data_IF_825058703629
#
_entry.id   IF_825058703629
#
_cell.length_a   1.000
_cell.length_b   1.000
_cell.length_c   1.000
_cell.angle_alpha   90.00
_cell.angle_beta   90.00
_cell.angle_gamma   90.00
#
_symmetry.space_group_name_H-M   'P 1'
#
loop_
_entity.id
_entity.type
_entity.pdbx_description
1 polymer ?
#
# COMPACT_ATOMS: atom_id res chain seq x y z
N UNK A 1 4.41 11.81 125.75
CA UNK A 1 5.52 11.11 125.83
C UNK A 1 5.57 9.64 125.31
N UNK A 2 4.65 8.96 125.34
CA UNK A 2 4.71 7.84 124.44
C UNK A 2 3.98 8.33 123.19
N UNK A 3 2.93 9.34 123.52
CA UNK A 3 2.41 9.84 121.94
C UNK A 3 3.46 10.53 121.04
N UNK A 4 4.45 11.11 121.54
CA UNK A 4 5.71 11.39 121.11
C UNK A 4 6.33 10.65 119.93
N UNK A 5 6.58 9.75 120.84
CA UNK A 5 7.23 8.29 119.66
C UNK A 5 6.50 7.48 118.72
N UNK A 6 5.29 7.36 119.28
CA UNK A 6 4.29 6.94 118.25
C UNK A 6 3.89 7.63 116.80
N UNK A 7 3.58 9.26 117.53
CA UNK A 7 3.60 10.38 116.25
C UNK A 7 4.87 10.60 115.48
N UNK A 8 6.30 10.19 116.08
CA UNK A 8 7.37 10.09 115.14
C UNK A 8 7.26 8.53 114.13
N UNK A 9 6.66 7.66 114.86
CA UNK A 9 7.03 6.27 113.87
C UNK A 9 5.70 6.77 113.18
N UNK A 10 4.51 7.33 113.03
CA UNK A 10 3.28 7.66 112.46
C UNK A 10 3.69 8.85 111.27
N UNK A 11 4.68 9.64 112.04
CA UNK A 11 5.43 10.85 110.51
C UNK A 11 6.18 9.57 109.55
N UNK A 12 6.89 8.78 110.10
CA UNK A 12 7.87 8.03 109.48
C UNK A 12 6.66 7.41 108.68
N UNK A 13 5.77 6.75 109.16
CA UNK A 13 4.49 5.86 108.07
C UNK A 13 3.87 6.72 107.05
N UNK A 14 3.31 7.96 107.31
CA UNK A 14 2.75 9.02 106.64
C UNK A 14 3.84 9.31 105.11
N UNK A 15 5.11 9.31 105.43
CA UNK A 15 6.25 9.76 104.35
C UNK A 15 6.14 8.54 103.91
N UNK A 16 5.81 7.21 104.38
CA UNK A 16 6.06 5.70 103.19
C UNK A 16 4.36 5.59 102.80
N UNK A 17 3.09 6.31 103.50
CA UNK A 17 2.13 5.55 102.74
C UNK A 17 2.11 6.81 101.29
N UNK A 18 2.96 7.92 101.59
CA UNK A 18 2.88 8.87 99.98
C UNK A 18 3.32 7.93 98.71
N UNK A 19 3.80 6.37 98.65
CA UNK A 19 3.89 5.70 98.04
C UNK A 19 3.15 5.17 97.37
N UNK A 20 1.89 5.06 97.74
CA UNK A 20 0.57 4.58 97.41
C UNK A 20 -0.46 5.53 96.23
N UNK A 21 -0.17 6.11 95.30
CA UNK A 21 -0.63 6.38 94.09
C UNK A 21 0.18 7.17 93.11
N UNK A 22 0.62 6.40 92.12
CA UNK A 22 1.36 7.36 90.89
C UNK A 22 2.33 6.79 90.22
N UNK A 23 2.80 5.96 89.52
CA UNK A 23 3.62 6.11 88.32
C UNK A 23 4.79 5.53 87.90
N UNK A 24 4.82 4.39 87.39
CA UNK A 24 6.08 3.35 87.21
C UNK A 24 7.14 4.67 86.68
N UNK A 25 8.25 5.08 87.42
CA UNK A 25 8.83 6.19 87.19
C UNK A 25 9.92 6.26 88.38
N UNK A 26 10.95 6.09 88.61
CA UNK A 26 12.23 6.56 89.05
C UNK A 26 12.56 7.10 90.20
N UNK A 27 11.90 7.21 90.84
CA UNK A 27 11.66 8.34 92.03
C UNK A 27 11.74 7.76 93.12
N UNK A 28 11.04 6.37 93.54
CA UNK A 28 10.71 5.52 94.83
C UNK A 28 12.21 5.13 95.71
N UNK A 29 13.15 5.71 95.20
CA UNK A 29 14.41 5.08 95.67
C UNK A 29 14.60 6.40 97.13
N UNK A 30 14.89 7.61 97.03
CA UNK A 30 15.00 8.61 97.63
C UNK A 30 14.46 8.65 98.88
N UNK A 31 13.43 7.92 99.04
CA UNK A 31 12.40 8.63 100.19
C UNK A 31 12.60 7.43 101.28
N UNK A 32 12.87 6.04 101.02
CA UNK A 32 13.12 4.93 101.30
C UNK A 32 15.03 5.38 101.94
N UNK A 33 15.97 6.22 101.55
CA UNK A 33 16.92 6.27 101.40
C UNK A 33 17.16 7.52 102.75
N UNK A 34 16.17 8.30 102.58
CA UNK A 34 15.91 9.79 103.82
C UNK A 34 14.89 8.42 105.11
N UNK A 35 14.14 7.92 104.95
CA UNK A 35 13.56 7.84 106.25
C UNK A 35 14.62 6.50 106.79
N UNK A 36 15.36 6.05 106.28
CA UNK A 36 16.54 4.82 106.84
C UNK A 36 17.38 5.93 107.80
N UNK A 37 18.05 7.18 107.10
CA UNK A 37 18.75 8.26 107.56
C UNK A 37 18.00 8.74 109.04
N UNK A 38 16.67 9.05 108.75
CA UNK A 38 15.62 9.48 110.17
C UNK A 38 15.87 8.60 111.09
N UNK A 39 16.24 7.18 110.74
CA UNK A 39 16.22 6.07 112.19
C UNK A 39 17.55 5.95 113.01
N UNK A 40 18.14 6.48 112.20
CA UNK A 40 19.91 6.56 112.65
C UNK A 40 19.48 7.68 114.74
N UNK A 41 19.20 8.75 114.20
CA UNK A 41 19.38 9.85 114.89
C UNK A 41 17.97 9.09 116.24
N UNK A 42 17.08 8.41 116.30
CA UNK A 42 15.67 7.86 116.82
C UNK A 42 16.35 6.89 117.92
N UNK A 43 17.35 5.88 116.83
CA UNK A 43 17.76 4.55 117.64
C UNK A 43 18.88 5.69 119.01
N UNK A 44 19.56 6.56 118.57
CA UNK A 44 20.43 7.27 119.38
C UNK A 44 19.94 8.06 120.94
N UNK A 45 18.71 8.57 120.17
CA UNK A 45 17.63 8.52 121.29
C UNK A 45 17.42 8.14 122.44
N UNK A 46 16.61 7.19 121.93
CA UNK A 46 16.11 5.61 122.68
C UNK A 46 17.37 5.32 123.55
N UNK A 47 18.17 4.85 122.89
CA UNK A 47 19.79 4.30 123.13
C UNK A 47 20.07 5.65 124.70
N UNK A 48 20.05 6.57 124.79
CA UNK A 48 20.58 7.99 126.05
C UNK A 48 19.31 7.87 126.66
N UNK A 49 17.76 7.31 126.21
CA UNK A 49 16.96 7.61 127.37
C UNK A 49 16.66 6.38 127.75
N UNK A 50 17.54 5.29 127.77
CA UNK A 50 17.24 3.87 128.44
C UNK A 50 16.09 3.31 128.28
N UNK A 51 15.42 3.33 127.28
CA UNK A 51 14.18 2.94 126.93
C UNK A 51 14.07 1.76 125.80
N UNK A 52 15.03 1.37 125.19
CA UNK A 52 15.12 0.13 124.38
C UNK A 52 14.14 -1.06 124.27
N UNK A 53 13.66 -1.41 125.30
CA UNK A 53 12.69 -2.61 125.50
C UNK A 53 11.42 -2.14 124.60
N UNK A 54 11.21 -0.72 125.21
CA UNK A 54 9.64 -0.20 124.96
C UNK A 54 9.72 0.03 123.39
N UNK A 55 10.80 0.06 122.51
CA UNK A 55 10.95 0.81 121.39
C UNK A 55 10.73 -0.64 120.54
N UNK A 56 11.48 -1.43 120.90
CA UNK A 56 11.84 -3.20 120.68
C UNK A 56 9.65 -3.30 120.20
N UNK A 57 9.07 -3.54 121.59
CA UNK A 57 7.85 -4.13 121.17
C UNK A 57 7.57 -3.27 120.67
N UNK A 58 7.63 -1.83 120.48
CA UNK A 58 6.41 -1.12 119.84
C UNK A 58 6.63 -1.33 118.14
N UNK A 59 8.05 -1.53 117.94
CA UNK A 59 8.38 -1.99 116.18
C UNK A 59 7.62 -3.29 116.26
N UNK A 60 8.14 -3.41 116.83
CA UNK A 60 7.52 -5.27 116.84
C UNK A 60 5.68 -5.59 116.80
N UNK A 61 5.01 -4.73 117.53
CA UNK A 61 3.84 -4.76 117.40
C UNK A 61 3.51 -3.40 116.07
N UNK A 62 4.07 -2.74 115.90
CA UNK A 62 3.83 -2.24 113.98
C UNK A 62 4.20 -3.38 113.25
N UNK A 63 5.29 -4.27 113.48
CA UNK A 63 5.39 -5.17 112.17
C UNK A 63 4.27 -6.65 112.59
N UNK A 64 3.76 -6.59 113.33
CA UNK A 64 2.71 -7.31 113.16
C UNK A 64 1.35 -6.73 112.98
N UNK A 65 1.10 -5.66 113.35
CA UNK A 65 -0.30 -5.09 112.38
C UNK A 65 0.34 -4.56 110.81
N UNK A 66 1.24 -4.36 110.26
CA UNK A 66 1.86 -4.28 108.94
C UNK A 66 1.42 -5.76 108.12
N UNK A 67 1.97 -6.85 108.72
CA UNK A 67 1.61 -8.14 108.64
C UNK A 67 0.66 -8.20 108.39
N UNK A 68 -0.22 -8.07 109.77
CA UNK A 68 -1.99 -8.11 109.91
C UNK A 68 -2.66 -7.74 108.02
N UNK A 69 -2.44 -6.49 108.13
CA UNK A 69 -3.04 -5.42 107.30
C UNK A 69 -2.76 -6.23 105.61
N UNK A 70 -1.11 -6.66 105.35
CA UNK A 70 -0.83 -7.36 104.51
C UNK A 70 -1.35 -8.36 104.09
N UNK A 71 -1.59 -9.59 105.50
CA UNK A 71 -2.34 -10.83 105.01
C UNK A 71 -4.11 -10.29 104.50
N UNK A 72 -4.48 -8.97 105.08
CA UNK A 72 -5.69 -9.11 104.73
C UNK A 72 -6.11 -8.78 103.71
N UNK A 73 -4.93 -7.68 103.10
CA UNK A 73 -5.23 -7.42 101.20
C UNK A 73 -5.02 -8.09 100.70
N UNK A 74 -3.71 -9.00 100.88
CA UNK A 74 -3.39 -10.66 100.20
C UNK A 74 -4.66 -11.37 100.44
N UNK A 75 -5.28 -11.96 100.87
CA UNK A 75 -6.76 -12.27 101.49
C UNK A 75 -7.95 -11.93 100.23
N UNK A 76 -7.90 -10.71 100.31
CA UNK A 76 -9.19 -10.02 99.41
C UNK A 76 -8.71 -9.84 98.10
N UNK A 77 -7.41 -9.99 97.45
CA UNK A 77 -7.28 -9.34 96.37
C UNK A 77 -6.63 -10.68 95.71
N UNK A 78 -5.71 -11.92 96.57
CA UNK A 78 -5.09 -12.88 95.34
C UNK A 78 -6.19 -13.91 94.93
N UNK A 79 -7.56 -14.10 95.24
CA UNK A 79 -8.46 -14.19 93.66
C UNK A 79 -8.54 -13.95 92.46
N UNK A 80 -8.63 -12.20 92.60
CA UNK A 80 -8.84 -11.70 91.34
C UNK A 80 -7.14 -11.63 90.71
N UNK A 81 -6.22 -11.53 91.55
CA UNK A 81 -5.21 -11.62 90.79
C UNK A 81 -4.39 -12.79 90.27
N UNK A 82 -5.19 -14.44 90.53
CA UNK A 82 -5.17 -15.56 90.18
C UNK A 82 -5.74 -15.33 89.01
N UNK A 83 -6.91 -14.78 89.24
CA UNK A 83 -7.79 -14.53 87.69
C UNK A 83 -6.95 -13.86 86.72
N UNK A 84 -6.92 -12.51 87.28
CA UNK A 84 -5.86 -11.88 85.77
C UNK A 84 -4.51 -12.34 85.50
N UNK A 85 -3.59 -13.40 86.41
CA UNK A 85 -2.79 -14.15 85.78
C UNK A 85 -2.96 -15.44 84.76
N UNK A 86 -3.94 -15.87 85.34
CA UNK A 86 -5.10 -16.75 84.33
C UNK A 86 -4.99 -16.27 83.22
N UNK A 87 -5.73 -14.92 83.10
CA UNK A 87 -5.81 -14.39 81.67
C UNK A 87 -4.61 -14.54 81.21
N UNK A 88 -4.01 -13.48 81.22
CA UNK A 88 -2.89 -13.48 80.70
C UNK A 88 -1.86 -14.76 79.91
N UNK A 89 -2.23 -15.78 80.77
CA UNK A 89 -1.38 -16.83 80.61
C UNK A 89 -2.27 -17.38 78.91
N UNK A 90 -3.78 -16.60 79.25
CA UNK A 90 -4.37 -17.47 78.15
C UNK A 90 -4.38 -17.00 76.92
N UNK A 91 -4.36 -15.10 77.19
CA UNK A 91 -4.66 -14.28 75.78
C UNK A 91 -2.97 -14.86 75.51
N UNK A 92 -1.80 -15.18 76.21
CA UNK A 92 -0.37 -15.59 75.58
C UNK A 92 -0.21 -16.80 74.58
N UNK A 93 -1.62 -17.88 74.98
CA UNK A 93 -1.80 -19.02 74.43
C UNK A 93 -2.64 -18.28 73.23
N UNK A 94 -3.19 -17.82 73.33
CA UNK A 94 -3.95 -17.28 72.30
C UNK A 94 -3.71 -16.61 70.98
N UNK A 95 -2.62 -15.65 71.80
CA UNK A 95 -1.21 -15.00 70.72
C UNK A 95 -0.81 -16.00 70.18
N UNK A 96 0.02 -17.00 70.83
CA UNK A 96 1.20 -18.14 70.19
C UNK A 96 0.28 -18.65 69.10
N UNK A 97 -0.93 -18.73 69.45
CA UNK A 97 -1.95 -19.67 68.22
C UNK A 97 -2.42 -18.79 66.91
N UNK A 98 -2.36 -17.17 67.35
CA UNK A 98 -3.11 -16.38 66.39
C UNK A 98 -1.52 -16.23 65.68
N UNK A 99 -0.64 -16.15 66.01
CA UNK A 99 0.90 -16.22 65.56
C UNK A 99 1.25 -17.31 64.97
N UNK A 100 1.20 -18.92 64.78
CA UNK A 100 0.93 -19.87 64.45
C UNK A 100 0.42 -19.82 63.38
N UNK A 101 -1.13 -19.33 63.09
CA UNK A 101 -2.08 -19.15 61.71
C UNK A 101 -1.30 -18.26 61.34
N UNK A 102 -1.00 -16.69 61.60
CA UNK A 102 -0.78 -15.86 60.71
C UNK A 102 0.62 -16.63 60.07
N UNK A 103 1.47 -16.86 60.57
CA UNK A 103 2.83 -17.57 59.62
C UNK A 103 2.07 -18.79 58.73
N UNK A 104 1.33 -19.45 59.16
CA UNK A 104 0.65 -20.14 57.95
C UNK A 104 -0.13 -19.41 57.08
N UNK A 105 -0.62 -18.91 56.69
CA UNK A 105 -1.29 -17.94 56.24
C UNK A 105 -0.36 -17.32 55.10
N UNK A 106 0.70 -17.07 56.11
CA UNK A 106 1.57 -16.06 54.93
C UNK A 106 2.31 -16.78 53.81
N UNK A 107 2.56 -18.31 54.50
CA UNK A 107 3.59 -19.55 53.73
C UNK A 107 2.61 -19.79 53.04
N UNK A 108 1.21 -20.07 52.84
CA UNK A 108 0.12 -20.28 51.76
C UNK A 108 0.19 -18.93 51.23
N UNK A 109 -0.21 -17.98 51.45
CA UNK A 109 -0.07 -16.91 50.23
C UNK A 109 1.42 -16.70 49.68
N UNK A 110 2.58 -16.92 50.20
CA UNK A 110 3.90 -16.86 49.16
C UNK A 110 3.54 -18.08 48.32
N UNK A 111 3.19 -19.42 49.07
CA UNK A 111 3.24 -20.41 47.93
C UNK A 111 2.20 -20.18 46.81
N UNK A 112 0.72 -19.51 47.32
CA UNK A 112 -0.39 -19.57 45.92
C UNK A 112 0.48 -17.98 45.51
N UNK A 113 0.81 -17.10 46.01
CA UNK A 113 1.04 -15.84 45.44
C UNK A 113 2.58 -16.07 44.24
N UNK A 114 3.45 -17.37 44.42
CA UNK A 114 4.52 -17.84 43.76
C UNK A 114 4.00 -18.66 43.05
N UNK A 115 2.80 -19.41 42.52
CA UNK A 115 2.36 -20.17 41.27
C UNK A 115 1.28 -19.20 40.56
N UNK A 116 1.08 -18.30 41.19
CA UNK A 116 0.26 -17.38 40.24
C UNK A 116 1.28 -16.39 39.78
N UNK A 117 2.13 -15.99 39.79
CA UNK A 117 3.48 -15.51 39.22
C UNK A 117 4.12 -16.36 38.09
N UNK A 118 4.26 -17.39 38.39
CA UNK A 118 4.61 -18.28 37.52
C UNK A 118 3.70 -18.19 36.37
N UNK A 119 2.60 -18.91 36.54
CA UNK A 119 1.23 -18.43 35.97
C UNK A 119 1.30 -17.89 34.76
N UNK A 120 1.03 -16.25 35.59
CA UNK A 120 1.09 -15.23 35.15
C UNK A 120 2.23 -14.77 33.47
N UNK A 121 3.76 -15.65 34.34
CA UNK A 121 4.44 -15.11 33.50
C UNK A 121 4.44 -16.01 32.13
N UNK A 122 3.97 -17.48 31.91
CA UNK A 122 3.46 -18.26 31.01
C UNK A 122 2.69 -17.52 30.78
N UNK A 123 1.43 -17.08 30.97
CA UNK A 123 0.37 -16.39 30.08
C UNK A 123 1.01 -15.47 29.26
N UNK A 124 1.98 -14.03 30.10
CA UNK A 124 2.66 -13.45 29.23
C UNK A 124 3.31 -13.82 27.98
N UNK A 125 4.15 -14.77 28.38
CA UNK A 125 4.71 -15.43 26.87
C UNK A 125 3.93 -16.09 26.18
N UNK A 126 2.83 -16.64 26.12
CA UNK A 126 1.62 -17.07 25.53
C UNK A 126 1.26 -16.22 24.84
N UNK A 127 1.02 -14.54 25.40
CA UNK A 127 0.23 -13.34 24.71
C UNK A 127 1.48 -12.93 23.33
N UNK A 128 2.65 -12.84 24.23
CA UNK A 128 3.75 -12.51 23.16
C UNK A 128 3.70 -13.74 21.46
N UNK A 129 3.73 -15.08 22.16
CA UNK A 129 3.96 -15.59 20.67
C UNK A 129 2.21 -15.38 19.90
N UNK A 130 1.16 -15.55 20.58
CA UNK A 130 0.02 -15.56 20.05
C UNK A 130 0.14 -14.06 19.22
N UNK A 131 0.44 -12.58 19.82
CA UNK A 131 1.00 -11.46 19.11
C UNK A 131 1.78 -11.72 18.02
N UNK A 132 2.64 -12.20 17.96
CA UNK A 132 3.58 -12.40 16.84
C UNK A 132 2.81 -13.30 15.82
N UNK A 133 2.12 -14.52 16.13
CA UNK A 133 1.73 -15.48 15.50
C UNK A 133 0.42 -14.43 14.76
N UNK A 134 -0.69 -13.75 15.14
CA UNK A 134 -1.14 -12.58 14.69
C UNK A 134 -0.34 -11.75 12.94
N UNK A 135 0.58 -10.99 13.94
CA UNK A 135 1.45 -10.15 12.69
C UNK A 135 1.78 -10.82 11.52
N UNK A 136 2.36 -12.35 11.95
CA UNK A 136 2.73 -13.20 10.80
C UNK A 136 1.33 -13.77 10.39
N UNK A 137 0.26 -14.36 10.11
CA UNK A 137 -1.03 -14.30 9.80
C UNK A 137 -1.35 -12.79 9.04
N UNK A 138 -1.74 -11.30 9.62
CA UNK A 138 -1.90 -10.08 8.78
C UNK A 138 -1.03 -10.29 7.46
N UNK A 139 0.50 -10.11 8.27
CA UNK A 139 1.25 -10.22 6.59
C UNK A 139 1.38 -11.44 5.38
N UNK A 140 1.35 -12.37 6.00
CA UNK A 140 0.83 -13.52 4.91
C UNK A 140 -0.40 -13.01 4.62
N UNK A 141 -1.51 -12.86 5.02
CA UNK A 141 -2.64 -12.24 4.13
C UNK A 141 -2.39 -11.09 3.33
N UNK A 142 -1.93 -10.19 3.58
CA UNK A 142 -1.44 -8.78 2.49
C UNK A 142 -0.87 -9.55 1.28
N UNK A 143 0.20 -10.65 1.64
CA UNK A 143 0.73 -11.16 0.69
C UNK A 143 0.31 -12.07 -0.42
N UNK A 144 -0.73 -12.66 0.02
CA UNK A 144 -1.93 -13.68 -0.41
C UNK A 144 -2.41 -12.28 -1.34
N UNK A 145 -2.79 -11.27 -0.89
CA UNK A 145 -3.47 -10.52 -1.91
C UNK A 145 -2.75 -9.91 -2.91
N UNK A 146 -1.43 -9.78 -2.38
CA UNK A 146 -0.83 -9.19 -3.64
C UNK A 146 -0.17 -10.31 -5.00
N UNK A 147 -0.23 -11.43 -4.83
CA UNK A 147 -0.05 -12.80 -5.58
C UNK A 147 -1.13 -12.88 -6.46
N UNK A 148 -2.22 -12.79 -6.09
CA UNK A 148 -4.04 -12.53 -6.57
C UNK A 148 -3.45 -11.51 -7.46
N UNK A 149 -3.43 -10.33 -6.83
CA UNK A 149 -2.78 -9.36 -8.07
C UNK A 149 -2.24 -9.35 -8.85
N UNK A 150 -0.58 -9.95 -9.38
CA UNK A 150 -0.44 -10.85 -9.98
C UNK A 150 -0.77 -11.92 -10.71
N UNK A 151 -1.57 -12.87 -10.01
CA UNK A 151 -2.26 -13.63 -10.65
C UNK A 151 -3.41 -13.46 -11.93
N UNK A 152 -4.26 -12.43 -11.70
CA UNK A 152 -5.29 -11.68 -11.73
C UNK A 152 -4.83 -10.93 -13.10
N UNK A 153 -3.19 -10.08 -13.17
CA UNK A 153 -2.79 -9.48 -14.26
C UNK A 153 -2.15 -10.44 -15.33
N UNK A 154 -1.96 -11.11 -15.06
CA UNK A 154 -1.74 -12.54 -16.28
C UNK A 154 -2.86 -13.04 -16.87
N UNK A 155 -3.75 -12.96 -16.31
CA UNK A 155 -5.41 -13.39 -16.49
C UNK A 155 -5.83 -12.20 -17.57
N UNK A 156 -5.82 -10.98 -17.29
CA UNK A 156 -5.81 -9.73 -17.61
C UNK A 156 -5.18 -9.65 -19.10
N UNK A 157 -3.88 -9.68 -18.81
CA UNK A 157 -2.99 -9.95 -20.19
C UNK A 157 -3.26 -11.00 -21.26
N UNK A 158 -3.95 -12.23 -20.90
CA UNK A 158 -4.62 -13.07 -21.53
C UNK A 158 -6.02 -12.90 -21.90
N UNK A 159 -6.93 -12.18 -21.54
CA UNK A 159 -8.02 -11.99 -22.09
C UNK A 159 -8.09 -10.40 -22.84
N UNK A 160 -6.96 -9.85 -23.01
CA UNK A 160 -6.65 -8.42 -23.98
C UNK A 160 -7.05 -7.16 -23.11
N UNK A 161 -7.52 -6.97 -22.19
CA UNK A 161 -7.69 -6.17 -21.53
C UNK A 161 -6.55 -5.10 -20.45
N UNK A 162 -6.23 -5.16 -21.66
CA UNK A 162 -4.77 -3.73 -21.15
C UNK A 162 -5.23 -3.16 -20.53
N UNK A 163 -5.93 -2.14 -20.41
CA UNK A 163 -6.22 -1.02 -19.61
C UNK A 163 -6.38 -1.63 -17.95
N UNK A 164 -7.42 -2.34 -17.56
CA UNK A 164 -7.27 -2.96 -16.20
C UNK A 164 -6.10 -3.79 -15.49
N UNK A 165 -5.37 -4.23 -16.60
CA UNK A 165 -3.88 -4.95 -16.60
C UNK A 165 -3.04 -3.50 -16.19
N UNK A 166 -2.84 -2.45 -16.68
CA UNK A 166 -2.49 -1.16 -16.17
C UNK A 166 -2.97 -0.98 -14.55
N UNK A 167 -4.13 -0.79 -14.78
CA UNK A 167 -4.55 -0.58 -13.45
C UNK A 167 -4.47 -0.85 -12.67
N UNK A 168 -4.18 -2.58 -12.83
CA UNK A 168 -3.72 -3.46 -11.66
C UNK A 168 -2.35 -3.06 -11.17
N UNK A 169 -1.29 -2.90 -12.24
CA UNK A 169 -0.19 -3.10 -12.09
C UNK A 169 -0.12 -1.33 -11.68
N UNK A 170 -0.83 -0.81 -11.31
CA UNK A 170 -0.79 0.80 -10.93
C UNK A 170 -0.48 0.96 -9.64
N UNK A 171 -1.99 -0.18 -8.84
CA UNK A 171 -2.29 -0.43 -7.78
C UNK A 171 -1.71 -1.24 -7.16
N UNK A 172 -1.27 -2.11 -7.71
CA UNK A 172 0.17 -2.90 -7.14
C UNK A 172 1.37 -1.89 -6.76
N UNK A 173 1.79 -1.74 -7.58
CA UNK A 173 3.10 -0.33 -7.36
C UNK A 173 2.60 0.86 -6.38
N UNK A 174 1.19 1.47 -6.16
CA UNK A 174 0.67 2.20 -4.97
C UNK A 174 0.68 1.84 -3.64
N UNK A 175 0.11 0.80 -3.75
CA UNK A 175 -0.86 0.61 -2.56
C UNK A 175 0.07 -0.53 -1.83
N UNK A 176 0.12 -1.33 -2.36
CA UNK A 176 0.90 -2.65 -1.97
C UNK A 176 2.26 -2.92 -1.94
N UNK A 177 3.30 -1.92 -2.47
CA UNK A 177 4.79 -1.57 -2.15
C UNK A 177 5.41 -1.29 -1.33
N UNK A 178 4.50 0.01 -0.37
CA UNK A 178 4.92 0.47 1.05
C UNK A 178 5.24 -0.92 2.28
N UNK A 179 3.54 -1.77 1.65
CA UNK A 179 3.70 -2.53 2.68
C UNK A 179 4.53 -3.90 2.81
N UNK A 180 4.97 -4.33 1.41
CA UNK A 180 5.81 -5.58 1.45
C UNK A 180 7.41 -5.06 1.45
N UNK A 181 7.68 -4.00 0.92
CA UNK A 181 9.19 -4.18 1.04
C UNK A 181 9.98 -4.29 2.08
N UNK A 182 9.50 -4.50 3.25
CA UNK A 182 10.08 -5.21 4.47
C UNK A 182 10.72 -6.59 4.52
N UNK A 183 9.91 -7.34 3.29
CA UNK A 183 9.84 -8.92 3.39
C UNK A 183 10.95 -9.06 1.97
N UNK A 184 11.77 -10.40 2.41
CA UNK A 184 12.73 -11.05 0.41
C UNK A 184 10.85 -10.89 -0.63
N UNK A 185 9.74 -11.41 -0.55
CA UNK A 185 9.01 -11.46 -1.19
C UNK A 185 8.71 -10.14 -2.54
N UNK A 186 8.50 -8.71 -1.25
CA UNK A 186 8.71 -7.75 -1.62
C UNK A 186 9.80 -6.96 -2.91
N UNK A 187 10.78 -7.39 -2.37
CA UNK A 187 12.20 -7.68 -3.26
C UNK A 187 12.10 -8.41 -4.79
N UNK A 188 11.36 -9.22 -4.47
CA UNK A 188 11.67 -9.94 -5.96
C UNK A 188 10.37 -9.29 -6.64
N UNK A 189 9.40 -9.20 -6.13
CA UNK A 189 7.93 -8.09 -6.61
C UNK A 189 8.73 -6.99 -7.73
N UNK A 190 9.33 -6.47 -6.61
CA UNK A 190 10.29 -5.33 -7.02
C UNK A 190 11.01 -5.57 -8.55
N UNK A 191 12.04 -6.76 -8.67
CA UNK A 191 12.34 -7.00 -10.07
C UNK A 191 11.54 -7.52 -10.94
N UNK A 192 10.17 -7.98 -10.38
CA UNK A 192 9.70 -8.87 -11.33
C UNK A 192 8.43 -7.74 -12.07
N UNK A 193 8.44 -6.51 -11.33
CA UNK A 193 7.65 -5.31 -12.18
C UNK A 193 8.11 -4.65 -13.61
N UNK A 194 9.18 -4.59 -13.67
CA UNK A 194 9.69 -3.89 -15.33
C UNK A 194 9.59 -5.50 -16.26
N UNK A 195 9.45 -6.88 -15.06
CA UNK A 195 9.08 -7.67 -16.61
C UNK A 195 7.85 -7.87 -16.64
N UNK A 196 6.96 -7.86 -16.36
CA UNK A 196 5.68 -7.73 -16.64
C UNK A 196 4.59 -6.62 -17.51
N UNK A 197 6.06 -5.46 -16.58
CA UNK A 197 5.35 -3.88 -17.77
C UNK A 197 6.18 -4.62 -19.38
N UNK A 198 7.49 -5.23 -19.40
CA UNK A 198 7.28 -5.54 -20.66
C UNK A 198 6.76 -6.92 -21.23
N UNK A 199 6.56 -7.56 -20.50
CA UNK A 199 5.25 -8.86 -20.88
C UNK A 199 4.04 -7.95 -21.38
N UNK A 200 3.58 -7.03 -20.58
CA UNK A 200 2.18 -6.40 -21.22
C UNK A 200 2.48 -5.66 -22.48
N UNK A 201 3.66 -4.97 -22.18
CA UNK A 201 4.35 -3.86 -23.45
C UNK A 201 4.56 -5.15 -24.63
N UNK A 202 4.90 -6.26 -24.86
CA UNK A 202 5.56 -7.41 -25.45
C UNK A 202 4.17 -7.53 -26.11
N UNK A 203 2.83 -8.00 -25.46
CA UNK A 203 1.37 -8.47 -25.90
C UNK A 203 0.77 -7.60 -26.70
N UNK A 204 0.40 -6.11 -26.47
CA UNK A 204 0.17 -5.08 -26.55
C UNK A 204 0.56 -5.37 -28.50
N UNK A 205 2.22 -5.27 -28.71
CA UNK A 205 3.13 -4.74 -29.50
C UNK A 205 2.39 -5.76 -30.83
N UNK A 206 2.52 -7.52 -30.00
CA UNK A 206 2.14 -8.51 -30.44
C UNK A 206 0.39 -8.33 -31.41
N UNK A 207 -0.19 -7.93 -30.32
CA UNK A 207 -1.70 -7.48 -30.50
C UNK A 207 -1.79 -6.81 -31.87
N UNK A 208 -1.17 -5.41 -31.73
CA UNK A 208 -1.14 -4.31 -32.79
C UNK A 208 -0.09 -4.37 -33.88
N UNK A 209 0.90 -5.63 -34.12
CA UNK A 209 1.31 -6.06 -35.21
C UNK A 209 0.28 -7.11 -35.74
N UNK A 210 -0.64 -7.80 -35.35
CA UNK A 210 -1.32 -8.76 -35.93
C UNK A 210 -2.60 -7.81 -36.60
N UNK A 211 -2.92 -6.54 -35.95
CA UNK A 211 -3.64 -5.82 -36.21
C UNK A 211 -3.14 -5.42 -37.58
N UNK A 212 -1.99 -5.10 -37.64
CA UNK A 212 -1.23 -4.41 -39.13
C UNK A 212 -1.56 -5.22 -39.92
N UNK A 213 -1.33 -6.85 -39.95
CA UNK A 213 -1.38 -7.72 -40.42
C UNK A 213 -2.69 -7.73 -41.49
N UNK A 214 -4.16 -7.97 -40.51
CA UNK A 214 -5.01 -7.65 -40.98
C UNK A 214 -5.60 -6.73 -41.39
N UNK A 215 -5.06 -4.94 -41.38
CA UNK A 215 -5.24 -3.91 -42.01
C UNK A 215 -4.77 -3.82 -43.55
N UNK A 216 -3.89 -5.09 -44.00
CA UNK A 216 -3.60 -5.02 -45.28
C UNK A 216 -4.13 -5.91 -45.94
N UNK A 217 -5.39 -6.35 -45.94
CA UNK A 217 -6.76 -6.42 -46.55
C UNK A 217 -7.60 -5.89 -46.84
N UNK A 218 -8.33 -4.95 -45.72
CA UNK A 218 -8.55 -3.55 -45.52
C UNK A 218 -8.18 -2.58 -46.11
N UNK A 219 -7.17 -2.54 -46.19
CA UNK A 219 -6.45 -1.22 -47.01
C UNK A 219 -6.30 -1.40 -48.47
N UNK A 220 -6.29 -2.71 -48.78
CA UNK A 220 -6.77 -3.25 -50.35
C UNK A 220 -8.25 -2.94 -50.60
N UNK A 221 -8.88 -3.40 -49.85
CA UNK A 221 -10.60 -2.94 -49.98
C UNK A 221 -10.90 -1.53 -50.08
N UNK A 222 -10.10 -0.50 -48.89
CA UNK A 222 -9.92 0.29 -49.12
C UNK A 222 -10.00 1.25 -50.35
N UNK A 223 -8.53 0.98 -50.69
CA UNK A 223 -7.89 1.55 -52.07
C UNK A 223 -8.85 1.27 -53.34
N UNK A 224 -9.48 0.19 -53.54
CA UNK A 224 -9.98 -0.83 -55.02
C UNK A 224 -11.28 0.10 -54.33
N UNK A 225 -12.48 0.77 -53.18
CA UNK A 225 -13.62 1.36 -53.41
C UNK A 225 -13.38 2.56 -53.48
N UNK A 226 -12.21 3.31 -53.52
CA UNK A 226 -11.69 4.95 -53.67
C UNK A 226 -11.14 4.75 -55.11
N UNK A 227 -10.96 3.90 -55.77
CA UNK A 227 -10.47 3.68 -56.88
C UNK A 227 -11.79 3.96 -57.78
N UNK A 228 -12.64 2.89 -57.75
CA UNK A 228 -14.10 2.71 -58.38
C UNK A 228 -14.94 3.98 -57.91
N UNK A 229 -15.06 4.88 -56.73
CA UNK A 229 -15.63 6.17 -56.46
C UNK A 229 -15.04 6.63 -57.60
N UNK A 230 -13.81 6.92 -57.13
CA UNK A 230 -13.03 7.99 -58.58
C UNK A 230 -13.57 7.83 -60.21
N UNK A 231 -13.30 6.77 -60.52
CA UNK A 231 -13.63 5.89 -61.56
C UNK A 231 -15.06 6.58 -62.07
N UNK A 232 -16.23 6.49 -60.83
CA UNK A 232 -17.80 6.85 -61.38
C UNK A 232 -17.99 8.05 -61.62
N UNK A 233 -16.91 8.92 -60.62
CA UNK A 233 -17.01 10.40 -60.46
C UNK A 233 -16.08 11.00 -62.28
N UNK A 234 -15.10 10.12 -62.66
CA UNK A 234 -14.50 10.53 -64.20
C UNK A 234 -15.62 10.27 -64.97
N UNK A 235 -15.96 9.01 -65.25
CA UNK A 235 -17.08 8.32 -65.90
C UNK A 235 -17.87 10.11 -66.17
N UNK A 236 -18.58 10.21 -64.97
CA UNK A 236 -19.96 11.10 -64.92
C UNK A 236 -19.36 12.66 -65.29
N UNK A 237 -18.34 12.64 -65.14
CA UNK A 237 -17.92 14.04 -65.59
C UNK A 237 -17.01 14.21 -67.28
N UNK A 238 -16.88 12.93 -67.79
CA UNK A 238 -16.61 12.56 -69.33
C UNK A 238 -18.36 12.99 -69.78
N UNK A 239 -19.37 12.32 -69.32
CA UNK A 239 -20.91 12.15 -69.82
C UNK A 239 -21.29 13.46 -69.96
N UNK A 240 -20.83 13.74 -68.81
CA UNK A 240 -21.07 15.80 -68.23
C UNK A 240 -20.59 16.25 -69.22
N UNK A 241 -19.18 16.64 -69.64
CA UNK A 241 -19.10 17.60 -70.50
C UNK A 241 -19.11 16.89 -71.81
N UNK A 242 -19.39 16.03 -72.50
CA UNK A 242 -20.11 15.34 -73.94
C UNK A 242 -21.88 16.36 -73.90
N UNK A 243 -22.02 16.01 -72.97
CA UNK A 243 -23.51 16.51 -72.50
C UNK A 243 -24.14 18.18 -72.83
N UNK A 244 -23.39 19.17 -72.69
CA UNK A 244 -23.01 20.40 -72.54
C UNK A 244 -22.84 20.41 -73.34
N UNK A 245 -23.21 20.55 -74.52
CA UNK A 245 -23.11 21.68 -75.72
C UNK A 245 -23.31 22.93 -75.41
N UNK A 246 -24.02 23.66 -74.72
CA UNK A 246 -24.70 25.36 -73.66
C UNK A 246 -23.48 25.13 -72.97
N UNK A 247 -22.46 25.95 -73.06
CA UNK A 247 -22.12 26.49 -71.60
C UNK A 247 -22.54 26.92 -70.61
N UNK A 248 -23.56 26.69 -70.37
CA UNK A 248 -23.82 27.68 -69.23
C UNK A 248 -23.06 27.08 -67.64
N UNK A 249 -22.30 28.40 -67.81
CA UNK A 249 -21.69 28.33 -66.61
C UNK A 249 -21.99 27.75 -64.97
N UNK A 250 -22.15 26.12 -64.59
CA UNK A 250 -22.26 25.94 -63.00
C UNK A 250 -21.04 26.50 -62.17
N UNK A 251 -21.23 27.27 -61.34
CA UNK A 251 -19.72 27.80 -60.58
C UNK A 251 -19.68 26.53 -59.79
N UNK A 252 -18.69 26.79 -59.65
CA UNK A 252 -17.62 25.43 -58.34
C UNK A 252 -18.00 24.94 -57.42
N UNK A 253 -18.98 26.20 -56.85
CA UNK A 253 -19.63 25.68 -55.86
C UNK A 253 -21.19 24.90 -55.71
N UNK A 254 -21.96 24.95 -57.05
CA UNK A 254 -22.77 23.78 -57.37
C UNK A 254 -22.48 22.74 -57.88
N UNK A 255 -21.52 22.72 -57.87
CA UNK A 255 -20.98 21.16 -58.46
C UNK A 255 -20.70 20.64 -57.71
N UNK A 256 -19.53 21.59 -56.64
CA UNK A 256 -19.53 20.94 -55.14
C UNK A 256 -20.25 20.07 -54.87
N UNK A 257 -22.04 20.83 -54.72
CA UNK A 257 -23.16 20.19 -53.59
C UNK A 257 -23.82 19.27 -54.67
N UNK A 258 -23.19 18.78 -56.49
CA UNK A 258 -24.30 17.76 -57.12
C UNK A 258 -23.19 16.60 -57.12
N UNK A 259 -21.76 17.46 -56.30
CA UNK A 259 -20.97 15.98 -55.58
C UNK A 259 -21.27 15.19 -54.65
N UNK A 260 -21.86 16.35 -53.56
CA UNK A 260 -21.95 15.63 -52.47
C UNK A 260 -23.20 14.45 -52.27
N UNK A 261 -24.24 14.92 -53.52
CA UNK A 261 -25.62 14.05 -53.41
C UNK A 261 -25.13 12.44 -53.63
N UNK A 262 -23.67 11.95 -54.32
CA UNK A 262 -23.11 11.23 -54.44
C UNK A 262 -22.72 10.50 -53.92
N UNK A 263 -22.28 11.00 -52.52
CA UNK A 263 -21.41 10.49 -51.10
C UNK A 263 -21.95 9.73 -50.41
N UNK A 264 -22.89 9.48 -50.96
CA UNK A 264 -23.60 7.88 -49.64
C UNK A 264 -23.53 6.89 -49.25
N UNK A 265 -22.13 6.38 -50.09
CA UNK A 265 -21.42 5.36 -49.49
C UNK A 265 -20.94 5.58 -48.15
N UNK A 266 -20.86 4.84 -47.16
CA UNK A 266 -20.43 4.73 -45.74
C UNK A 266 -19.35 4.40 -45.97
N UNK A 267 -18.74 5.30 -45.23
CA UNK A 267 -17.48 5.38 -45.27
C UNK A 267 -16.52 3.87 -44.55
N UNK A 268 -15.52 3.57 -45.17
CA UNK A 268 -15.07 2.30 -44.44
C UNK A 268 -14.36 2.64 -43.32
N UNK A 269 -15.23 2.06 -42.21
CA UNK A 269 -14.09 2.52 -40.63
C UNK A 269 -12.95 1.55 -40.42
N UNK A 270 -12.07 2.13 -40.19
CA UNK A 270 -10.95 1.25 -39.76
C UNK A 270 -11.08 1.74 -38.11
N UNK A 271 -11.36 0.20 -37.48
CA UNK A 271 -10.92 0.01 -35.96
C UNK A 271 -9.30 0.38 -35.80
N UNK A 272 -9.26 1.53 -35.11
CA UNK A 272 -8.00 1.97 -34.39
C UNK A 272 -7.75 1.33 -33.14
N UNK A 273 -8.52 0.84 -32.57
CA UNK A 273 -8.87 0.04 -31.26
C UNK A 273 -7.55 -0.25 -30.97
N UNK A 274 -6.66 -1.12 -31.10
CA UNK A 274 -5.21 -1.63 -31.28
C UNK A 274 -4.39 -0.64 -31.19
N UNK A 275 -4.71 -0.26 -31.99
CA UNK A 275 -3.27 1.01 -31.72
C UNK A 275 -3.24 1.95 -30.65
N UNK A 276 -4.21 2.65 -30.23
CA UNK A 276 -4.45 3.73 -29.07
C UNK A 276 -4.12 2.71 -28.02
N UNK A 277 -4.70 1.26 -27.73
CA UNK A 277 -4.51 0.96 -26.76
C UNK A 277 -2.88 0.50 -26.63
N UNK A 278 -2.02 0.03 -27.26
CA UNK A 278 -0.21 0.15 -27.56
C UNK A 278 -0.37 1.66 -27.23
N UNK A 279 -0.71 2.85 -27.73
CA UNK A 279 -0.50 3.96 -27.83
C UNK A 279 -0.23 4.45 -26.11
N UNK A 280 -1.37 3.91 -25.69
CA UNK A 280 -1.67 4.64 -24.15
C UNK A 280 -0.56 3.70 -23.28
N UNK A 281 -0.81 2.11 -23.73
CA UNK A 281 0.67 1.51 -22.78
C UNK A 281 1.93 2.09 -22.52
N UNK A 282 2.69 2.37 -23.71
CA UNK A 282 3.42 3.58 -24.06
C UNK A 282 3.86 4.68 -23.20
N UNK A 283 2.87 5.08 -23.55
CA UNK A 283 2.51 6.45 -22.65
C UNK A 283 2.63 6.43 -21.08
N UNK A 284 1.78 5.52 -20.85
CA UNK A 284 1.88 5.23 -19.46
C UNK A 284 3.55 4.46 -18.33
N UNK A 285 3.98 3.82 -19.63
CA UNK A 285 5.21 2.99 -19.02
C UNK A 285 6.57 4.08 -20.09
N UNK A 286 6.11 5.73 -20.48
CA UNK A 286 6.95 6.29 -20.46
C UNK A 286 8.32 5.88 -21.78
N UNK A 287 7.93 4.97 -22.38
CA UNK A 287 8.82 4.46 -23.52
C UNK A 287 7.87 5.38 -24.82
N UNK A 288 7.24 6.21 -25.26
CA UNK A 288 6.36 6.71 -26.36
C UNK A 288 7.45 7.01 -27.60
N UNK A 289 8.50 7.60 -26.62
CA UNK A 289 9.42 7.73 -28.12
C UNK A 289 10.02 6.22 -29.19
N UNK A 290 10.66 5.93 -28.03
CA UNK A 290 10.74 4.30 -28.63
C UNK A 290 9.76 3.72 -29.32
N UNK A 291 8.57 3.41 -29.26
CA UNK A 291 7.64 2.91 -30.01
C UNK A 291 6.95 3.92 -30.78
N UNK A 292 7.04 5.44 -31.24
CA UNK A 292 6.68 6.07 -32.11
C UNK A 292 7.91 5.97 -33.08
N UNK A 293 9.21 5.30 -33.08
CA UNK A 293 10.66 5.53 -33.72
C UNK A 293 9.97 3.90 -34.50
N UNK A 294 9.78 2.90 -33.53
CA UNK A 294 9.60 1.13 -34.48
C UNK A 294 8.42 1.46 -35.13
N UNK A 295 7.11 1.99 -35.03
CA UNK A 295 6.09 2.28 -35.72
C UNK A 295 6.71 2.83 -37.13
N UNK A 296 7.23 3.71 -37.22
CA UNK A 296 8.03 4.47 -38.31
C UNK A 296 8.66 3.88 -39.09
N UNK A 297 9.20 2.79 -38.20
CA UNK A 297 10.43 1.92 -39.09
C UNK A 297 9.45 0.49 -39.51
N UNK A 298 8.54 0.44 -38.68
CA UNK A 298 7.42 -0.41 -39.38
C UNK A 298 6.58 -0.38 -40.43
N UNK A 299 6.48 0.85 -40.42
CA UNK A 299 5.34 1.39 -41.40
C UNK A 299 5.98 1.68 -43.30
N UNK A 300 7.65 2.22 -42.58
CA UNK A 300 8.43 2.62 -44.13
C UNK A 300 8.86 0.87 -44.38
N UNK A 301 8.96 -0.43 -43.73
CA UNK A 301 8.87 -1.51 -44.27
C UNK A 301 7.70 -2.00 -44.63
N UNK A 302 6.75 -2.11 -44.23
CA UNK A 302 5.39 -2.58 -45.21
C UNK A 302 5.30 -1.47 -46.56
N UNK A 303 4.80 -0.39 -46.71
CA UNK A 303 5.61 0.19 -47.84
C UNK A 303 6.87 -0.17 -48.74
N UNK A 304 7.80 -0.46 -48.26
CA UNK A 304 8.86 -1.48 -49.07
C UNK A 304 8.47 -2.56 -49.42
N UNK A 305 7.85 -3.43 -48.60
CA UNK A 305 7.04 -4.83 -49.12
C UNK A 305 6.14 -5.09 -49.93
N UNK A 306 5.04 -4.08 -50.01
CA UNK A 306 3.92 -3.59 -50.82
C UNK A 306 4.46 -3.49 -52.55
N UNK A 307 5.65 -2.48 -52.33
CA UNK A 307 6.25 -1.41 -53.70
C UNK A 307 7.14 -2.84 -54.18
N UNK A 308 8.04 -3.82 -53.38
CA UNK A 308 8.43 -4.85 -53.92
C UNK A 308 8.24 -6.02 -54.31
N UNK A 309 6.96 -6.08 -54.55
CA UNK A 309 6.23 -7.15 -54.99
C UNK A 309 6.20 -7.10 -56.86
N UNK A 310 6.94 -8.47 -57.37
CA UNK A 310 7.30 -7.96 -58.51
C UNK A 310 6.26 -8.07 -59.84
N UNK A 311 6.43 -6.75 -60.20
CA UNK A 311 5.32 -6.68 -61.52
C UNK A 311 5.71 -6.56 -62.83
N UNK A 312 4.95 -7.59 -63.35
CA UNK A 312 5.30 -7.98 -65.05
C UNK A 312 4.19 -7.26 -65.72
N UNK A 313 4.98 -5.86 -66.80
CA UNK A 313 3.57 -5.52 -67.38
C UNK A 313 3.69 -6.18 -68.91
N UNK A 314 3.00 -6.74 -68.77
CA UNK A 314 1.88 -7.51 -69.97
C UNK A 314 0.86 -7.82 -69.87
N UNK A 315 -0.34 -7.70 -70.87
CA UNK A 315 -1.93 -7.75 -71.07
C UNK A 315 -2.26 -8.36 -70.37
N UNK A 316 -1.89 -9.28 -69.76
CA UNK A 316 -2.10 -10.44 -68.91
C UNK A 316 -1.99 -10.50 -67.67
N UNK A 317 -1.19 -9.60 -67.51
CA UNK A 317 -0.54 -9.51 -65.87
C UNK A 317 -0.70 -8.29 -65.46
N UNK A 318 -1.49 -7.13 -65.52
CA UNK A 318 -1.65 -6.01 -64.92
C UNK A 318 -2.68 -6.03 -63.84
N UNK A 319 -3.32 -7.15 -63.52
CA UNK A 319 -3.80 -6.73 -62.43
C UNK A 319 -3.31 -7.05 -60.82
N UNK A 320 -2.28 -7.55 -61.24
CA UNK A 320 -1.36 -7.32 -59.62
C UNK A 320 -0.76 -5.84 -59.77
N UNK A 321 -0.65 -4.92 -60.92
CA UNK A 321 -0.20 -3.39 -60.72
C UNK A 321 -1.37 -3.24 -59.91
N UNK A 322 -2.65 -2.98 -60.84
CA UNK A 322 -3.74 -2.50 -60.25
C UNK A 322 -4.08 -2.93 -58.46
N UNK A 323 -3.53 -4.00 -58.32
CA UNK A 323 -3.87 -4.33 -56.67
C UNK A 323 -2.99 -4.02 -56.16
N UNK A 324 -1.52 -3.30 -56.63
CA UNK A 324 -0.58 -2.60 -55.63
C UNK A 324 -0.39 -1.01 -55.38
N UNK A 325 -1.50 -0.67 -56.66
CA UNK A 325 -1.92 0.83 -56.24
C UNK A 325 -3.06 0.97 -55.36
N UNK A 326 -3.94 -0.43 -55.40
CA UNK A 326 -4.95 -0.29 -54.28
C UNK A 326 -4.43 -0.37 -53.03
N UNK A 327 -3.17 -1.33 -52.89
CA UNK A 327 -2.49 -1.17 -51.70
C UNK A 327 -1.84 -0.19 -51.18
N UNK A 328 -1.33 0.46 -52.02
CA UNK A 328 -0.78 2.07 -52.20
C UNK A 328 -1.89 3.01 -51.43
N UNK A 329 -2.79 3.30 -51.74
CA UNK A 329 -3.80 4.17 -52.05
C UNK A 329 -4.33 3.85 -50.23
N UNK A 330 -4.91 2.83 -50.15
CA UNK A 330 -4.95 2.58 -49.11
C UNK A 330 -4.05 2.54 -47.85
N UNK A 331 -3.06 2.38 -47.93
CA UNK A 331 -1.68 2.45 -46.99
C UNK A 331 -1.81 3.82 -46.38
N UNK A 332 -1.34 4.79 -47.54
CA UNK A 332 -1.64 6.27 -47.34
C UNK A 332 -3.02 7.07 -46.67
N UNK A 333 -3.95 6.37 -46.80
CA UNK A 333 -5.17 7.06 -46.30
C UNK A 333 -5.32 6.58 -44.46
N UNK A 334 -5.21 5.18 -44.72
CA UNK A 334 -4.76 4.60 -42.99
C UNK A 334 -3.78 5.91 -42.47
N UNK A 335 -2.76 6.01 -42.67
CA UNK A 335 -1.77 6.91 -42.67
C UNK A 335 -2.29 8.37 -42.11
N UNK A 336 -3.11 8.98 -42.77
CA UNK A 336 -3.61 9.96 -42.79
C UNK A 336 -4.76 9.84 -41.81
N UNK A 337 -5.54 9.14 -41.35
CA UNK A 337 -6.33 8.64 -40.76
C UNK A 337 -5.87 8.93 -39.57
N UNK A 338 -4.70 8.03 -39.42
CA UNK A 338 -4.40 7.86 -38.09
C UNK A 338 -3.42 8.92 -37.66
N UNK A 339 -3.14 10.05 -38.38
CA UNK A 339 -1.90 11.88 -38.34
C UNK A 339 -3.58 12.59 -37.88
N UNK A 340 -4.73 12.35 -38.57
CA UNK A 340 -5.75 13.08 -37.91
C UNK A 340 -6.37 12.75 -36.83
N UNK A 341 -6.16 11.38 -36.06
CA UNK A 341 -6.55 10.73 -34.98
C UNK A 341 -5.90 11.43 -33.85
N UNK A 342 -4.54 11.26 -33.94
CA UNK A 342 -3.38 11.27 -33.63
C UNK A 342 -2.55 12.11 -33.27
N UNK A 343 -2.39 13.55 -34.21
CA UNK A 343 -0.84 14.50 -34.07
C UNK A 343 0.26 14.23 -33.60
N UNK A 344 0.25 14.17 -32.04
CA UNK A 344 0.86 14.39 -30.97
C UNK A 344 2.26 12.96 -31.36
N UNK A 345 1.50 12.21 -31.72
CA UNK A 345 2.19 10.76 -32.40
C UNK A 345 2.92 10.32 -33.66
N UNK A 346 1.74 10.87 -34.42
CA UNK A 346 2.83 10.75 -36.16
C UNK A 346 2.47 12.14 -37.02
N UNK A 347 3.51 12.98 -37.09
CA UNK A 347 3.51 14.33 -37.70
C UNK A 347 3.52 13.93 -39.41
N UNK A 348 3.05 15.41 -39.55
CA UNK A 348 2.78 15.56 -41.29
C UNK A 348 3.57 15.20 -42.05
N UNK A 349 5.56 15.44 -41.66
CA UNK A 349 6.16 15.47 -42.23
C UNK A 349 6.68 13.93 -42.29
N UNK A 350 6.71 13.48 -40.94
CA UNK A 350 6.48 12.03 -41.10
C UNK A 350 6.14 11.08 -42.67
N UNK A 351 4.85 11.61 -42.99
CA UNK A 351 4.37 10.88 -43.63
C UNK A 351 4.44 11.52 -44.98
N UNK A 352 5.04 12.86 -45.05
CA UNK A 352 5.13 13.34 -46.07
C UNK A 352 6.29 12.71 -46.74
N UNK A 353 7.53 12.83 -46.16
CA UNK A 353 8.48 11.82 -45.88
C UNK A 353 8.55 10.46 -46.60
N UNK A 354 7.49 9.65 -46.26
CA UNK A 354 7.56 8.20 -46.24
C UNK A 354 6.65 7.97 -48.01
N UNK A 355 5.42 9.42 -48.05
CA UNK A 355 5.20 9.66 -49.48
C UNK A 355 6.22 9.66 -50.97
N UNK A 356 7.15 10.73 -50.56
CA UNK A 356 7.91 10.82 -51.27
C UNK A 356 9.25 9.35 -51.87
N UNK A 357 9.05 8.79 -51.05
CA UNK A 357 9.75 7.44 -50.70
C UNK A 357 9.01 6.46 -52.01
N UNK A 358 7.86 6.27 -51.24
CA UNK A 358 6.84 5.60 -52.02
C UNK A 358 6.95 6.25 -53.57
N UNK A 359 6.72 7.19 -53.67
CA UNK A 359 6.63 7.81 -55.47
C UNK A 359 8.02 7.55 -56.09
N UNK A 360 9.11 7.97 -55.62
CA UNK A 360 10.14 7.59 -55.70
C UNK A 360 10.82 6.38 -56.65
N UNK A 361 9.90 5.37 -55.16
CA UNK A 361 9.82 3.49 -55.92
C UNK A 361 9.24 3.81 -56.87
N UNK A 362 8.08 4.03 -57.06
CA UNK A 362 6.94 3.55 -57.54
C UNK A 362 7.39 4.27 -59.10
N UNK A 363 7.69 5.42 -59.24
CA UNK A 363 8.73 5.90 -60.67
C UNK A 363 9.72 5.32 -60.99
N UNK A 364 10.74 4.80 -60.05
CA UNK A 364 11.12 3.86 -60.72
C UNK A 364 10.75 2.18 -61.13
N UNK A 365 9.48 1.68 -60.28
CA UNK A 365 9.23 0.25 -61.18
C UNK A 365 8.66 0.52 -62.96
N UNK A 366 7.40 2.36 -62.60
CA UNK A 366 7.41 2.39 -63.76
C UNK A 366 8.20 2.64 -64.89
N UNK A 367 9.28 3.55 -64.50
CA UNK A 367 10.55 3.63 -65.33
C UNK A 367 11.58 1.93 -65.74
N UNK A 368 11.84 1.42 -65.11
CA UNK A 368 12.62 -0.02 -65.43
C UNK A 368 11.83 -0.35 -66.59
N UNK A 369 10.13 -0.37 -66.55
CA UNK A 369 9.24 -1.26 -67.46
C UNK A 369 8.88 0.04 -68.33
N UNK A 370 9.23 0.96 -68.56
CA UNK A 370 9.21 2.08 -69.63
C UNK A 370 9.09 1.36 -71.37
N UNK A 371 9.87 0.13 -71.44
CA UNK A 371 10.23 -0.67 -72.66
C UNK A 371 8.78 -1.38 -73.41
N UNK A 372 8.64 -2.16 -72.18
CA UNK A 372 7.67 -3.46 -72.22
C UNK A 372 6.24 -1.94 -72.17
N UNK A 373 6.34 -0.92 -71.94
CA UNK A 373 5.02 -0.17 -72.00
C UNK A 373 4.84 0.43 -73.37
N UNK A 374 6.12 0.61 -73.97
CA UNK A 374 6.21 1.02 -75.39
C UNK A 374 5.54 0.31 -76.31
N UNK A 375 6.19 -0.87 -76.49
CA UNK A 375 5.90 -1.60 -77.28
C UNK A 375 4.39 -2.42 -77.42
N UNK A 376 3.21 -1.76 -76.22
CA UNK A 376 1.89 -2.48 -76.75
C UNK A 376 1.25 -1.15 -76.25
N UNK A 377 0.05 -0.91 -77.14
CA UNK A 377 -0.27 0.37 -77.30
C UNK A 377 -1.55 0.15 -76.00
N UNK A 378 -2.13 -1.13 -76.13
CA UNK A 378 -3.29 -1.31 -75.44
C UNK A 378 -2.83 -1.07 -73.90
N UNK A 379 -1.76 -1.64 -73.25
CA UNK A 379 -0.99 -1.68 -71.99
C UNK A 379 -0.96 0.03 -71.23
N UNK A 380 -0.49 0.26 -72.51
CA UNK A 380 -0.17 1.97 -72.36
C UNK A 380 -1.58 2.71 -72.42
N UNK A 381 -2.82 2.36 -72.95
CA UNK A 381 -3.81 2.67 -72.60
C UNK A 381 -4.34 2.20 -71.02
N UNK A 382 -4.19 1.60 -70.58
CA UNK A 382 -4.80 0.79 -69.00
C UNK A 382 -3.62 1.47 -68.02
N UNK A 383 -2.51 1.53 -68.72
CA UNK A 383 -1.64 2.15 -67.53
C UNK A 383 -2.04 3.61 -67.16
N UNK A 384 -2.10 4.62 -68.46
CA UNK A 384 -2.47 5.89 -68.09
C UNK A 384 -3.54 5.94 -67.21
N UNK A 385 -4.94 5.47 -67.57
CA UNK A 385 -6.07 5.01 -66.90
C UNK A 385 -5.90 4.90 -65.59
N UNK A 386 -5.09 3.79 -64.92
CA UNK A 386 -5.01 3.39 -63.81
C UNK A 386 -4.19 4.40 -63.06
N UNK A 387 -3.18 5.35 -64.09
CA UNK A 387 -1.87 6.12 -62.56
C UNK A 387 -2.75 7.38 -62.89
N UNK A 388 -3.57 7.70 -63.78
CA UNK A 388 -4.14 9.24 -63.63
C UNK A 388 -5.71 9.18 -62.77
N UNK A 389 -6.21 8.43 -62.61
CA UNK A 389 -7.04 7.97 -61.38
C UNK A 389 -6.47 7.52 -60.25
N UNK A 390 -5.29 7.08 -60.12
CA UNK A 390 -4.22 7.08 -58.74
C UNK A 390 -4.18 8.68 -58.53
N UNK A 391 -3.71 9.40 -59.32
CA UNK A 391 -3.13 10.74 -59.07
C UNK A 391 -4.37 12.07 -58.75
N UNK A 392 -5.82 11.59 -59.16
CA UNK A 392 -6.60 11.75 -58.77
C UNK A 392 -7.55 11.70 -57.29
N UNK A 393 -7.30 10.20 -57.18
CA UNK A 393 -7.56 9.73 -55.69
C UNK A 393 -6.55 10.34 -54.78
N UNK A 394 -5.45 10.68 -55.20
CA UNK A 394 -4.04 11.24 -53.67
C UNK A 394 -3.92 12.42 -53.87
N UNK A 395 -5.21 13.46 -54.90
CA UNK A 395 -4.84 15.03 -55.28
C UNK A 395 -5.88 14.96 -54.76
N UNK A 396 -7.34 14.65 -54.47
CA UNK A 396 -8.23 14.45 -53.30
C UNK A 396 -8.33 14.87 -51.91
N UNK A 397 -6.76 13.31 -51.43
CA UNK A 397 -6.34 13.39 -49.93
C UNK A 397 -5.53 14.09 -49.79
N UNK A 398 -5.00 15.56 -50.29
CA UNK A 398 -4.17 16.37 -50.23
C UNK A 398 -2.76 15.74 -50.63
N UNK A 399 -2.41 14.60 -50.91
CA UNK A 399 -1.02 14.61 -51.54
C UNK A 399 -0.38 15.11 -52.29
N UNK A 400 0.99 15.53 -52.79
CA UNK A 400 1.58 16.39 -53.45
C UNK A 400 1.78 14.98 -54.64
N UNK A 401 1.25 15.29 -55.94
CA UNK A 401 1.73 14.54 -56.93
C UNK A 401 2.01 15.17 -58.10
N UNK A 402 2.62 16.30 -58.17
CA UNK A 402 3.54 16.89 -58.89
C UNK A 402 4.51 15.92 -59.73
N UNK A 403 5.31 15.16 -58.78
CA UNK A 403 6.37 14.51 -59.64
C UNK A 403 5.92 13.02 -60.13
N UNK A 404 4.56 12.64 -60.29
CA UNK A 404 3.96 11.59 -61.19
C UNK A 404 3.28 12.16 -61.83
N UNK A 405 2.84 13.67 -61.93
CA UNK A 405 2.46 13.78 -63.34
C UNK A 405 3.29 14.15 -64.28
N UNK A 406 4.58 14.96 -63.87
CA UNK A 406 5.33 15.29 -64.60
C UNK A 406 6.16 13.56 -65.52
N UNK A 407 6.03 12.32 -64.54
CA UNK A 407 6.18 11.27 -65.16
C UNK A 407 5.77 10.49 -66.14
N UNK A 408 3.85 11.06 -65.93
CA UNK A 408 2.86 10.44 -67.05
C UNK A 408 3.21 11.20 -68.17
N UNK A 409 3.08 12.59 -68.00
CA UNK A 409 3.38 13.53 -69.40
C UNK A 409 4.67 13.04 -70.03
N UNK A 410 5.71 12.70 -69.57
CA UNK A 410 6.63 12.25 -70.23
C UNK A 410 6.75 10.55 -70.87
N UNK A 411 5.92 9.90 -69.95
CA UNK A 411 6.03 8.66 -70.69
C UNK A 411 4.96 8.40 -71.73
N UNK A 412 3.74 9.23 -71.53
CA UNK A 412 2.10 8.94 -72.62
C UNK A 412 2.34 10.18 -73.85
N UNK A 413 2.75 11.51 -73.78
CA UNK A 413 3.16 12.47 -74.56
C UNK A 413 3.99 12.09 -75.47
N UNK A 414 5.05 11.56 -75.54
CA UNK A 414 6.01 11.13 -76.65
C UNK A 414 5.41 10.18 -77.40
#
# INVERSE_FOLDING_TARGET
MADSIQQQLQQLVLLSDSVGLGGVGSGGVSTVEEAMEQLGPLIHSVYRANKQKLFQQQVELFAQRKDAEIMKLCGSYHQEFVQSVAQLLKVRQNTSELQEKVVGLNVELQQSGKTLYEKKAELLSLRREHRNIQAAIDTVQSSVEVVRMVASFDELVATKQYYSAIKTLGTLKETYMPQVRKYAFGRLLETSIPKMESKLQGAALSDMKDWLYGLKKTTRDIGRHLTLRMKKKQVMWAERDSSVKERYFVSSAVQFVLDEEFDQDDPISVEMMPLYQCLHINEKLGRRAEFRRSFTEDRSDQLSLILASPVQFALASLGPFESMLHDVIGFFIVEHNIMASAPDFRSKSDVDALWDTGIAKLSDIIARNIQAIREDAEVSGVLQELLTTFTYVMEENSYDVRKLRELMMAIFES
#
